data_IF_445401325412
#
_entry.id   IF_445401325412
#
_cell.length_a   1.000
_cell.length_b   1.000
_cell.length_c   1.000
_cell.angle_alpha   90.00
_cell.angle_beta   90.00
_cell.angle_gamma   90.00
#
_symmetry.space_group_name_H-M   'P 1'
#
loop_
_entity.id
_entity.type
_entity.pdbx_description
1 polymer ?
#
# COMPACT_ATOMS: atom_id res chain seq x y z
N UNK A 1 -12.42 16.69 -13.66
CA UNK A 1 -11.97 16.12 -12.34
C UNK A 1 -10.34 15.47 -13.21
N UNK A 2 -9.41 15.92 -13.28
CA UNK A 2 -7.89 15.52 -14.11
C UNK A 2 -8.38 14.24 -14.42
N UNK A 3 -8.10 13.68 -15.75
CA UNK A 3 -7.91 12.09 -16.04
C UNK A 3 -6.24 11.94 -16.01
N UNK A 4 -6.05 11.85 -14.77
CA UNK A 4 -4.35 11.82 -14.60
C UNK A 4 -3.82 9.90 -14.65
N UNK A 5 -3.33 9.87 -16.12
CA UNK A 5 -2.95 9.08 -16.67
C UNK A 5 -2.61 8.22 -15.54
N UNK A 6 -2.74 6.55 -15.77
CA UNK A 6 -1.92 5.50 -14.60
C UNK A 6 -0.63 5.86 -14.45
N UNK A 7 0.33 5.48 -15.87
CA UNK A 7 1.40 5.57 -15.69
C UNK A 7 2.25 6.61 -15.11
N UNK A 8 1.52 8.29 -15.69
CA UNK A 8 1.88 9.36 -14.76
C UNK A 8 1.70 9.07 -12.76
N UNK A 9 0.14 8.49 -12.68
CA UNK A 9 0.14 8.38 -11.50
C UNK A 9 1.72 7.13 -10.36
N UNK A 10 1.82 6.14 -11.47
CA UNK A 10 2.75 5.78 -11.24
C UNK A 10 4.36 6.08 -11.17
N UNK A 11 4.23 6.61 -11.28
CA UNK A 11 5.88 7.84 -11.59
C UNK A 11 5.91 9.07 -10.64
N UNK A 12 4.60 9.43 -9.86
CA UNK A 12 4.63 10.32 -8.86
C UNK A 12 4.83 9.07 -7.73
N UNK A 13 4.38 7.85 -7.80
CA UNK A 13 3.87 6.72 -6.58
C UNK A 13 6.01 6.55 -6.57
N UNK A 14 6.26 6.58 -7.28
CA UNK A 14 7.78 6.36 -7.28
C UNK A 14 9.18 7.31 -6.77
N UNK A 15 8.20 8.93 -7.11
CA UNK A 15 8.98 10.00 -6.98
C UNK A 15 8.87 9.60 -5.27
N UNK A 16 9.92 9.73 -4.36
CA UNK A 16 9.81 9.67 -2.92
C UNK A 16 10.47 10.52 -2.49
N UNK A 17 11.85 11.55 -2.85
CA UNK A 17 12.46 11.92 -2.05
C UNK A 17 12.34 13.83 -1.97
N UNK A 18 12.46 14.49 -1.04
CA UNK A 18 12.46 15.48 -0.77
C UNK A 18 10.92 16.52 -0.69
N UNK A 19 10.88 17.35 -2.26
CA UNK A 19 9.85 18.29 -2.67
C UNK A 19 8.44 18.00 -3.05
N UNK A 20 9.28 16.44 -3.21
CA UNK A 20 8.36 15.41 -4.25
C UNK A 20 7.28 14.54 -3.45
N UNK A 21 7.40 14.67 -2.23
CA UNK A 21 6.68 13.71 -0.77
C UNK A 21 5.16 14.46 -1.53
N UNK A 22 4.80 15.85 -1.34
CA UNK A 22 3.23 16.75 -1.87
C UNK A 22 2.86 15.78 -2.88
N UNK A 23 3.21 15.33 -3.96
CA UNK A 23 3.08 14.73 -5.58
C UNK A 23 3.11 13.29 -4.78
N UNK A 24 3.79 12.82 -4.44
CA UNK A 24 3.49 11.07 -3.80
C UNK A 24 2.09 11.13 -3.46
N UNK A 25 1.90 12.13 -2.44
CA UNK A 25 0.53 11.92 -1.47
C UNK A 25 -0.44 12.23 -2.28
N UNK A 26 -0.32 13.11 -2.98
CA UNK A 26 -1.23 13.45 -3.82
C UNK A 26 -2.10 11.98 -4.90
N UNK A 27 -0.65 11.36 -5.41
CA UNK A 27 -0.79 10.34 -6.41
C UNK A 27 -1.32 9.07 -5.62
N UNK A 28 -0.89 8.78 -4.43
CA UNK A 28 -1.59 7.79 -3.50
C UNK A 28 -2.96 8.68 -3.13
N UNK A 29 -3.29 9.34 -2.56
CA UNK A 29 -4.89 9.71 -2.62
C UNK A 29 -5.77 9.45 -3.22
N UNK A 30 -5.13 10.18 -4.99
CA UNK A 30 -5.89 9.62 -6.17
C UNK A 30 -6.16 8.45 -6.48
N UNK A 31 -4.99 7.73 -6.64
CA UNK A 31 -4.90 6.12 -6.74
C UNK A 31 -5.88 5.45 -5.54
N UNK A 32 -6.27 5.73 -4.53
CA UNK A 32 -7.07 5.13 -3.21
C UNK A 32 -8.52 5.92 -3.76
N UNK A 33 -9.00 6.78 -3.98
CA UNK A 33 -9.77 7.53 -4.56
C UNK A 33 -10.56 6.64 -5.79
N UNK A 34 -9.96 6.53 -6.82
CA UNK A 34 -10.38 5.34 -7.90
C UNK A 34 -9.91 4.22 -7.57
N UNK A 35 -9.30 3.47 -6.28
CA UNK A 35 -9.72 2.02 -5.87
C UNK A 35 -11.03 2.22 -5.25
N UNK A 36 -11.70 3.04 -4.51
CA UNK A 36 -12.27 3.27 -3.79
C UNK A 36 -13.78 3.27 -4.70
N UNK A 37 -14.02 3.98 -5.36
CA UNK A 37 -15.06 4.71 -6.48
C UNK A 37 -15.58 3.78 -7.55
N UNK A 38 -14.41 2.82 -7.96
CA UNK A 38 -14.48 1.58 -9.05
C UNK A 38 -15.08 0.77 -8.60
N UNK A 39 -16.49 0.74 -9.23
CA UNK A 39 -17.41 -0.77 -9.24
C UNK A 39 -16.88 -2.26 -9.80
N UNK A 40 -15.65 -1.90 -10.55
CA UNK A 40 -15.32 -2.86 -11.37
C UNK A 40 -14.42 -3.04 -11.41
N UNK A 41 -13.73 -4.28 -10.48
CA UNK A 41 -12.50 -4.91 -10.53
C UNK A 41 -11.99 -4.81 -11.81
N UNK A 42 -12.24 -5.19 -12.87
CA UNK A 42 -11.82 -5.54 -13.70
C UNK A 42 -10.99 -4.18 -14.69
N UNK A 43 -11.83 -3.19 -14.41
CA UNK A 43 -11.38 -1.78 -15.14
C UNK A 43 -10.79 -1.18 -14.14
N UNK A 44 -10.49 -1.11 -13.06
CA UNK A 44 -9.54 -1.26 -12.34
C UNK A 44 -8.26 -1.99 -12.50
N UNK A 45 -8.00 -3.12 -12.74
CA UNK A 45 -7.12 -3.63 -13.10
C UNK A 45 -6.43 -3.34 -14.56
N UNK A 46 -7.45 -2.97 -15.30
CA UNK A 46 -6.78 -2.73 -16.53
C UNK A 46 -6.10 -1.23 -16.31
N UNK A 47 -6.34 0.10 -15.56
CA UNK A 47 -6.26 0.99 -15.52
C UNK A 47 -5.11 1.15 -14.53
N UNK A 48 -5.17 0.63 -13.40
CA UNK A 48 -3.54 0.42 -12.32
C UNK A 48 -3.88 -0.81 -12.17
N UNK A 49 -2.62 -1.96 -12.82
CA UNK A 49 -2.09 -2.91 -12.55
C UNK A 49 -1.89 -3.20 -11.71
N UNK A 50 -2.10 -4.09 -10.55
CA UNK A 50 -1.77 -4.45 -9.46
C UNK A 50 -0.06 -5.33 -9.15
N UNK A 51 0.08 -5.33 -10.43
CA UNK A 51 1.54 -6.05 -10.77
C UNK A 51 2.52 -4.90 -10.80
N UNK A 52 2.60 -3.64 -11.20
CA UNK A 52 3.47 -2.72 -11.05
C UNK A 52 2.94 -2.17 -9.73
N UNK A 53 1.60 -1.55 -9.65
CA UNK A 53 1.41 -0.50 -8.48
C UNK A 53 2.01 -0.85 -7.04
N UNK A 54 1.70 -2.22 -6.82
CA UNK A 54 1.70 -2.81 -5.83
C UNK A 54 3.14 -2.95 -5.33
N UNK A 55 4.39 -3.32 -6.07
CA UNK A 55 5.79 -2.82 -5.81
C UNK A 55 5.83 -1.90 -5.65
N UNK A 56 5.63 -1.17 -5.78
CA UNK A 56 5.72 0.87 -6.02
C UNK A 56 5.29 1.08 -4.81
N UNK A 57 4.04 0.96 -4.15
CA UNK A 57 3.38 1.06 -2.92
C UNK A 57 4.78 -0.03 -1.86
N UNK A 58 4.91 -0.84 -2.03
CA UNK A 58 5.86 -1.86 -1.26
C UNK A 58 7.28 -1.05 -1.10
N UNK A 59 7.19 -0.51 -2.27
CA UNK A 59 8.87 0.46 -1.77
C UNK A 59 9.05 1.55 -1.24
N UNK A 60 7.65 1.93 -1.07
CA UNK A 60 7.52 3.19 0.04
C UNK A 60 7.56 2.44 1.39
N UNK A 61 7.15 1.48 1.17
CA UNK A 61 6.93 1.19 3.01
C UNK A 61 8.51 0.93 3.55
N UNK A 62 9.38 0.08 2.37
CA UNK A 62 11.19 0.04 2.48
C UNK A 62 11.83 1.33 2.57
N UNK A 63 11.52 2.32 2.26
CA UNK A 63 11.94 3.92 2.82
C UNK A 63 11.58 4.45 3.62
N UNK A 64 12.92 4.11 4.48
CA UNK A 64 12.82 4.81 6.08
C UNK A 64 12.39 6.01 6.47
N UNK A 65 12.74 6.93 5.23
CA UNK A 65 12.70 8.51 5.68
C UNK A 65 11.36 8.91 4.78
N UNK A 66 10.14 8.23 4.85
CA UNK A 66 8.59 7.76 4.78
C UNK A 66 7.96 8.59 6.02
N UNK A 67 7.10 9.94 5.82
CA UNK A 67 6.21 10.06 6.87
C UNK A 67 5.39 9.27 7.13
N UNK A 68 5.04 9.38 8.52
CA UNK A 68 3.88 8.24 8.62
C UNK A 68 2.27 8.46 7.65
N UNK A 69 2.03 10.15 7.53
CA UNK A 69 0.68 10.03 6.67
C UNK A 69 0.78 9.55 4.77
N UNK A 70 2.03 9.27 4.30
CA UNK A 70 2.59 8.57 3.38
C UNK A 70 2.50 7.05 3.57
N UNK A 71 2.70 6.83 4.51
CA UNK A 71 2.98 5.16 5.02
C UNK A 71 1.07 4.75 5.45
N UNK A 72 0.41 5.67 5.95
CA UNK A 72 -0.72 5.60 6.11
C UNK A 72 -1.65 5.02 4.76
N UNK A 73 -1.61 6.27 3.80
CA UNK A 73 -2.89 6.12 2.42
C UNK A 73 -2.02 5.13 1.46
N UNK A 74 -0.61 4.67 1.56
CA UNK A 74 -0.10 3.62 0.93
C UNK A 74 -0.21 2.62 1.32
N UNK A 75 -0.85 1.99 3.02
CA UNK A 75 -1.28 0.93 3.83
C UNK A 75 -2.83 0.71 3.15
N UNK A 76 -3.68 1.45 3.09
CA UNK A 76 -4.93 1.89 2.76
C UNK A 76 -5.10 1.67 1.01
N UNK A 77 -4.48 2.21 0.44
CA UNK A 77 -4.58 1.55 -0.89
C UNK A 77 -3.62 0.37 -1.22
N UNK A 78 -2.97 -0.39 -0.29
CA UNK A 78 -2.47 -1.37 -0.34
C UNK A 78 -3.87 -2.37 -0.09
N UNK A 79 -4.67 -2.28 1.34
CA UNK A 79 -5.82 -2.97 1.59
C UNK A 79 -6.85 -2.91 0.74
N UNK A 80 -6.97 -1.83 -0.11
CA UNK A 80 -7.82 -1.03 -1.43
C UNK A 80 -7.49 -2.36 -2.36
N UNK A 81 -6.32 -2.97 -2.62
CA UNK A 81 -5.93 -3.64 -3.63
C UNK A 81 -6.18 -5.43 -3.35
N UNK A 82 -5.64 -5.82 -2.16
CA UNK A 82 -6.63 -6.79 -1.23
C UNK A 82 -8.15 -7.09 -1.31
N UNK A 83 -8.81 -5.88 -0.93
CA UNK A 83 -10.23 -6.44 -0.70
C UNK A 83 -10.58 -6.70 -2.27
N UNK A 84 -10.43 -5.97 -3.10
CA UNK A 84 -10.58 -6.25 -4.40
C UNK A 84 -10.05 -7.61 -4.76
N UNK A 85 -8.99 -8.09 -4.62
CA UNK A 85 -8.86 -9.37 -4.87
C UNK A 85 -7.30 -10.06 -3.92
N UNK A 86 -7.47 -10.59 -3.19
CA UNK A 86 -6.65 -11.92 -2.31
C UNK A 86 -5.36 -12.20 -3.26
N UNK A 87 -5.07 -12.35 -4.29
CA UNK A 87 -4.20 -12.74 -5.26
C UNK A 87 -2.86 -11.30 -4.99
N UNK A 88 -3.19 -10.36 -4.95
CA UNK A 88 -2.48 -9.10 -4.48
C UNK A 88 -1.80 -9.58 -2.99
N UNK A 89 -2.49 -10.02 -2.32
CA UNK A 89 -1.28 -10.26 -1.28
C UNK A 89 -0.02 -11.61 -1.38
N UNK A 90 -0.26 -12.14 -2.56
CA UNK A 90 1.14 -13.24 -2.92
C UNK A 90 2.09 -12.60 -3.48
N UNK A 91 1.54 -11.32 -3.90
CA UNK A 91 2.56 -10.48 -4.96
C UNK A 91 3.26 -9.74 -3.78
N UNK A 92 2.82 -8.55 -2.94
CA UNK A 92 3.01 -8.24 -1.56
C UNK A 92 4.18 -8.87 -0.66
N UNK A 93 3.49 -10.35 -0.73
CA UNK A 93 4.77 -11.61 -0.03
C UNK A 93 6.10 -11.71 -0.96
N UNK A 94 5.68 -11.65 -2.06
CA UNK A 94 7.01 -11.92 -3.30
C UNK A 94 7.90 -10.66 -3.49
N UNK A 95 7.75 -9.85 -2.46
CA UNK A 95 8.39 -8.28 -2.78
C UNK A 95 9.22 -8.45 -1.65
N UNK A 96 10.89 -8.77 -2.14
CA UNK A 96 11.47 -9.10 -1.09
C UNK A 96 11.47 -8.29 0.20
N UNK A 97 11.40 -8.15 1.05
CA UNK A 97 11.45 -7.62 2.04
C UNK A 97 10.53 -6.70 2.61
N UNK A 98 9.40 -6.47 1.61
CA UNK A 98 8.13 -5.69 2.08
C UNK A 98 7.36 -6.10 3.41
N UNK A 99 7.48 -7.16 3.70
CA UNK A 99 6.90 -8.03 5.05
C UNK A 99 7.83 -7.79 6.27
N UNK A 100 8.76 -7.39 6.09
CA UNK A 100 9.76 -7.32 7.12
C UNK A 100 9.68 -5.24 7.15
N UNK A 101 9.68 -4.62 6.36
CA UNK A 101 9.65 -3.39 6.12
C UNK A 101 7.82 -2.80 7.14
N UNK A 102 7.12 -3.35 6.44
CA UNK A 102 5.96 -3.43 6.64
C UNK A 102 5.83 -4.08 8.82
N UNK A 103 6.00 -5.23 8.89
CA UNK A 103 6.10 -5.36 10.61
C UNK A 103 7.47 -4.38 10.76
N UNK A 104 8.50 -4.09 10.37
CA UNK A 104 9.50 -2.58 11.58
C UNK A 104 8.53 -1.66 11.79
N UNK A 105 8.16 -1.38 10.63
CA UNK A 105 6.94 -0.09 10.45
C UNK A 105 6.04 0.39 11.69
N UNK A 106 5.63 -1.28 11.88
CA UNK A 106 4.68 -1.67 13.22
C UNK A 106 5.38 -1.41 14.30
N UNK A 107 6.48 -1.91 14.36
CA UNK A 107 7.13 -1.90 15.68
C UNK A 107 7.61 -0.12 16.12
N UNK A 108 8.14 0.09 15.05
CA UNK A 108 8.32 1.65 15.35
C UNK A 108 7.40 2.90 15.67
N UNK A 109 6.12 2.33 15.12
CA UNK A 109 4.86 2.98 15.13
C UNK A 109 4.84 3.70 16.82
N UNK A 110 4.54 4.53 16.38
CA UNK A 110 4.44 5.89 18.19
C UNK A 110 3.08 5.84 18.32
N UNK A 111 2.02 4.69 19.34
CA UNK A 111 0.80 4.58 19.72
C UNK A 111 0.28 5.70 19.71
N UNK A 112 0.98 6.87 20.46
CA UNK A 112 0.67 8.22 20.44
C UNK A 112 -0.26 9.10 19.54
N UNK A 113 0.14 8.71 18.06
CA UNK A 113 -0.59 9.71 16.94
C UNK A 113 -1.87 8.43 16.24
N UNK A 114 -2.49 9.01 15.99
CA UNK A 114 -3.97 8.48 15.42
C UNK A 114 -3.50 7.67 13.89
N UNK A 115 -2.88 8.49 13.47
CA UNK A 115 -2.58 8.00 12.11
C UNK A 115 -1.91 6.76 12.11
N UNK A 116 -0.47 6.53 13.05
CA UNK A 116 0.44 5.65 13.06
C UNK A 116 -0.43 4.50 13.57
N UNK A 117 -1.56 4.57 14.80
CA UNK A 117 -2.21 3.71 14.60
C UNK A 117 -3.30 2.70 13.80
N UNK A 118 -3.97 3.60 12.98
CA UNK A 118 -4.55 3.15 11.44
C UNK A 118 -3.54 2.98 10.47
N UNK A 119 -2.25 3.08 10.86
CA UNK A 119 -1.22 2.82 9.81
C UNK A 119 -0.85 1.24 10.38
N UNK A 120 -1.17 1.27 11.75
CA UNK A 120 -1.05 -0.37 12.38
C UNK A 120 -1.77 -0.98 11.57
N UNK A 121 -3.10 -0.73 12.29
CA UNK A 121 -4.48 -1.86 11.84
C UNK A 121 -4.97 -1.99 10.39
N UNK A 122 -3.62 -1.23 9.52
CA UNK A 122 -3.76 -1.66 7.90
C UNK A 122 -2.77 -2.52 7.67
N UNK A 123 -1.46 -2.65 8.46
CA UNK A 123 -0.71 -3.22 8.04
C UNK A 123 -0.78 -4.81 8.45
N UNK A 124 -1.73 -4.73 9.94
CA UNK A 124 -2.07 -5.97 10.79
C UNK A 124 -3.36 -6.89 9.59
N UNK A 125 -3.58 -5.85 8.84
CA UNK A 125 -5.03 -6.18 7.82
C UNK A 125 -4.69 -7.16 6.65
N UNK A 126 -3.16 -6.12 6.40
CA UNK A 126 -2.31 -6.63 4.72
C UNK A 126 -1.65 -7.93 5.19
N UNK A 127 -0.68 -8.32 6.66
CA UNK A 127 -0.40 -9.49 6.87
C UNK A 127 -0.84 -10.67 7.56
N UNK A 128 -2.41 -10.14 7.39
CA UNK A 128 -3.52 -11.23 8.18
C UNK A 128 -4.39 -11.79 6.57
N UNK A 129 -4.54 -10.77 5.50
CA UNK A 129 -4.65 -11.34 4.82
C UNK A 129 -3.85 -11.49 3.63
N UNK A 130 -2.66 -12.16 4.12
CA UNK A 130 -1.64 -12.56 3.78
C UNK A 130 -1.68 -14.15 3.86
N UNK A 131 -1.74 -14.64 4.84
CA UNK A 131 -2.27 -15.96 5.42
C UNK A 131 -3.03 -16.13 4.45
N UNK A 132 -2.48 -18.03 3.78
CA UNK A 132 -2.91 -18.70 2.64
C UNK A 132 -3.91 -19.49 4.28
N UNK A 133 -5.19 -19.16 3.80
CA UNK A 133 -6.19 -20.22 4.57
C UNK A 133 -5.70 -22.07 4.53
N UNK A 134 -4.64 -22.18 4.46
CA UNK A 134 -4.52 -23.35 4.95
C UNK A 134 -3.61 -22.65 6.78
N UNK A 135 -4.32 -23.13 7.64
CA UNK A 135 -3.66 -23.55 9.01
C UNK A 135 -2.38 -24.19 9.27
N UNK A 136 -1.27 -22.75 9.62
CA UNK A 136 -0.28 -24.18 10.19
C UNK A 136 -0.09 -22.82 11.24
N UNK A 137 -0.18 -23.17 12.27
CA UNK A 137 0.56 -22.99 13.76
C UNK A 137 1.64 -21.90 13.08
N UNK A 138 1.98 -20.92 13.85
CA UNK A 138 3.16 -20.10 14.57
C UNK A 138 2.38 -20.21 15.75
N UNK A 139 3.12 -21.66 16.59
CA UNK A 139 3.52 -21.24 17.45
C UNK A 139 4.27 -19.99 18.34
N UNK A 140 3.81 -19.09 18.76
CA UNK A 140 4.82 -17.92 19.47
C UNK A 140 3.82 -17.86 20.77
#
# INVERSE_FOLDING_TARGET
>A
MADVDPDTLLEWLQMGQGDERDMQLIALEQLCMLLLMSDNVDRCFETCPPRTFLPALCKIFLDESAPDNVLEVTARAITYYLDVSAECTRRIVGVDGAIKALCNRLVVVELNNRTSRDLAEQCVKVIRGAEPAGGVDILL
#
